data_IF_859226451569
#
_entry.id   IF_859226451569
#
_cell.length_a   1.000
_cell.length_b   1.000
_cell.length_c   1.000
_cell.angle_alpha   90.00
_cell.angle_beta   90.00
_cell.angle_gamma   90.00
#
_symmetry.space_group_name_H-M   'P 1'
#
loop_
_entity.id
_entity.type
_entity.pdbx_description
1 polymer ?
#
# COMPACT_ATOMS: atom_id res chain seq x y z
N UNK A 1 7.90 17.57 5.33
CA UNK A 1 8.71 17.93 4.50
C UNK A 1 9.92 17.29 4.38
N UNK A 2 11.06 17.35 4.79
CA UNK A 2 12.29 16.44 5.28
C UNK A 2 12.32 15.11 4.29
N UNK A 3 11.37 14.30 5.45
CA UNK A 3 10.93 12.77 4.67
C UNK A 3 10.63 12.51 3.52
N UNK A 4 9.49 13.35 3.40
CA UNK A 4 9.26 13.13 1.91
C UNK A 4 10.53 13.42 0.52
N UNK A 5 10.94 13.99 0.95
CA UNK A 5 11.98 14.15 -0.31
C UNK A 5 13.33 12.96 -0.20
N UNK A 6 13.51 12.78 1.44
CA UNK A 6 14.41 12.00 1.53
C UNK A 6 14.31 10.40 0.87
N UNK A 7 12.69 10.31 1.53
CA UNK A 7 12.22 8.87 0.84
C UNK A 7 12.32 8.83 -0.71
N UNK A 8 11.65 9.88 -1.36
CA UNK A 8 11.78 9.61 -2.82
C UNK A 8 12.55 9.84 -3.53
N UNK A 9 13.86 10.34 -3.28
CA UNK A 9 15.37 10.12 -4.08
C UNK A 9 16.05 8.82 -3.55
N UNK A 10 15.09 7.87 -2.72
CA UNK A 10 15.64 6.38 -2.68
C UNK A 10 15.30 5.38 -3.77
N UNK A 11 16.34 5.05 -4.67
CA UNK A 11 15.80 4.23 -5.78
C UNK A 11 14.92 3.00 -5.61
N UNK A 12 13.97 2.94 -6.46
CA UNK A 12 12.59 1.88 -6.14
C UNK A 12 13.33 0.62 -5.96
N UNK A 13 14.27 -0.17 -6.29
CA UNK A 13 15.08 -0.93 -6.57
C UNK A 13 15.88 -1.18 -5.51
N UNK A 14 15.65 -0.39 -4.13
CA UNK A 14 16.08 -0.50 -2.85
C UNK A 14 14.77 -1.38 -1.73
N UNK A 15 13.69 -1.39 -3.20
CA UNK A 15 12.40 -2.25 -2.16
C UNK A 15 11.75 -1.54 -0.57
N UNK A 16 12.55 -0.53 -0.48
CA UNK A 16 11.96 -0.09 0.98
C UNK A 16 10.84 0.97 1.05
N UNK A 17 9.86 0.23 1.61
CA UNK A 17 8.27 0.71 2.15
C UNK A 17 8.81 1.79 3.34
N UNK A 18 7.60 2.60 3.44
CA UNK A 18 7.10 3.20 4.78
C UNK A 18 6.06 2.95 5.45
N UNK A 19 6.43 2.58 7.10
CA UNK A 19 4.69 2.53 7.82
C UNK A 19 4.47 3.92 8.48
N UNK A 20 3.59 4.50 7.91
CA UNK A 20 3.12 5.87 8.71
C UNK A 20 2.23 5.86 9.84
N UNK A 21 2.74 5.56 11.05
CA UNK A 21 1.49 5.05 12.28
C UNK A 21 1.43 6.53 13.50
N UNK A 22 0.13 6.54 13.92
CA UNK A 22 0.22 7.84 15.07
C UNK A 22 -1.46 8.07 14.63
N UNK A 23 -1.70 8.85 15.88
CA UNK A 23 -3.34 8.98 16.36
C UNK A 23 -4.06 9.35 14.91
N UNK A 24 -5.43 9.40 14.86
CA UNK A 24 -6.34 10.01 14.27
C UNK A 24 -5.82 11.63 13.66
N UNK A 25 -5.91 12.33 12.42
CA UNK A 25 -5.67 13.75 12.54
C UNK A 25 -4.24 14.12 12.91
N UNK A 26 -3.18 13.48 12.42
CA UNK A 26 -1.95 13.43 12.45
C UNK A 26 -0.82 13.85 11.21
N UNK A 27 -2.19 13.60 9.84
CA UNK A 27 -1.43 14.29 8.57
C UNK A 27 -1.11 12.73 7.84
N UNK A 28 -1.19 11.06 8.26
CA UNK A 28 -0.01 10.75 7.62
C UNK A 28 -0.42 10.22 5.96
N UNK A 29 -1.99 10.32 5.84
CA UNK A 29 -2.64 10.06 4.78
C UNK A 29 -2.15 11.26 4.20
N UNK A 30 -2.21 12.54 4.39
CA UNK A 30 -1.48 13.87 3.83
C UNK A 30 -0.20 13.92 3.42
N UNK A 31 0.37 12.73 4.26
CA UNK A 31 2.14 12.87 3.83
C UNK A 31 2.10 11.81 2.83
N UNK A 32 1.30 10.51 3.14
CA UNK A 32 1.78 9.41 2.02
C UNK A 32 1.47 10.11 0.46
N UNK A 33 0.38 10.70 0.27
CA UNK A 33 0.08 11.57 -0.92
C UNK A 33 0.93 12.52 -1.28
N UNK A 34 1.82 13.10 -0.38
CA UNK A 34 3.15 13.93 -0.73
C UNK A 34 3.99 13.14 -1.17
N UNK A 35 4.34 12.06 -0.93
CA UNK A 35 5.24 10.83 -0.86
C UNK A 35 4.94 10.61 -2.74
N UNK A 36 3.93 10.06 -2.71
CA UNK A 36 3.02 9.71 -3.87
C UNK A 36 3.01 10.90 -4.73
N UNK A 37 3.23 11.95 -4.83
CA UNK A 37 3.08 12.72 -5.75
C UNK A 37 4.81 13.25 -6.37
N UNK A 38 5.60 13.36 -5.05
CA UNK A 38 7.05 13.44 -5.67
C UNK A 38 7.66 12.17 -6.65
N UNK A 39 7.23 11.13 -6.51
CA UNK A 39 7.93 10.21 -6.71
C UNK A 39 6.97 9.53 -8.36
N UNK A 40 5.88 10.34 -9.09
CA UNK A 40 5.17 10.49 -9.79
C UNK A 40 5.74 11.86 -10.68
N UNK A 41 6.19 12.65 -9.94
CA UNK A 41 6.73 13.88 -10.57
C UNK A 41 8.22 13.52 -11.08
N UNK A 42 8.92 13.21 -10.11
CA UNK A 42 10.80 12.53 -10.18
C UNK A 42 10.76 12.01 -11.58
N UNK A 43 10.44 10.55 -11.12
CA UNK A 43 10.94 8.98 -11.73
C UNK A 43 9.43 8.79 -13.05
N UNK A 44 8.56 9.49 -12.83
CA UNK A 44 7.67 8.82 -13.42
C UNK A 44 6.85 7.77 -13.12
N UNK A 45 7.13 7.21 -12.04
CA UNK A 45 6.64 5.68 -11.27
C UNK A 45 5.33 5.38 -11.56
N UNK A 46 5.03 4.17 -11.37
CA UNK A 46 3.12 3.95 -11.53
C UNK A 46 3.28 3.55 -9.98
N UNK A 47 2.27 4.58 -9.61
CA UNK A 47 1.23 4.22 -8.13
C UNK A 47 0.30 3.93 -7.85
N UNK A 48 0.05 3.41 -7.03
CA UNK A 48 -1.73 2.95 -6.75
C UNK A 48 -2.08 2.78 -5.10
N UNK A 49 -2.80 4.06 -5.18
CA UNK A 49 -3.19 4.58 -3.96
C UNK A 49 -4.67 3.66 -3.80
N UNK A 50 -5.15 2.86 -2.41
CA UNK A 50 -6.34 2.46 -2.34
C UNK A 50 -6.29 2.48 -0.67
N UNK A 51 -7.38 2.48 -0.02
CA UNK A 51 -7.75 1.91 1.42
C UNK A 51 -7.95 0.71 1.41
N UNK A 52 -7.22 0.37 2.42
CA UNK A 52 -7.37 -1.04 2.54
C UNK A 52 -9.02 -1.79 2.53
N UNK A 53 -10.05 -1.13 3.43
CA UNK A 53 -11.15 -1.75 3.07
C UNK A 53 -11.88 -1.98 1.43
N UNK A 54 -11.27 -0.58 1.00
CA UNK A 54 -11.92 -1.13 -0.66
C UNK A 54 -11.12 -1.96 -1.59
N UNK A 55 -9.30 -2.01 -0.91
CA UNK A 55 -8.67 -3.20 -1.91
C UNK A 55 -9.61 -4.51 -1.27
N UNK A 56 -9.90 -5.00 -0.18
CA UNK A 56 -10.72 -5.95 -0.04
C UNK A 56 -11.92 -6.16 -0.16
N UNK A 57 -12.59 -5.16 -0.38
CA UNK A 57 -13.78 -5.26 -1.28
C UNK A 57 -13.73 -5.37 -2.60
N UNK A 58 -12.52 -4.87 -3.28
CA UNK A 58 -12.87 -4.84 -4.71
C UNK A 58 -12.42 -7.00 -4.81
N UNK A 59 -11.42 -7.21 -4.04
CA UNK A 59 -11.38 -9.06 -4.26
C UNK A 59 -12.50 -9.24 -3.77
N UNK A 60 -12.98 -9.14 -2.90
CA UNK A 60 -14.42 -10.29 -2.58
C UNK A 60 -15.46 -9.34 -3.82
N UNK A 61 -15.70 -8.58 -3.74
CA UNK A 61 -16.38 -8.29 -5.31
C UNK A 61 -16.69 -9.26 -6.74
N UNK A 62 -15.65 -9.18 -7.13
CA UNK A 62 -15.04 -9.71 -8.10
C UNK A 62 -15.05 -11.24 -8.37
N UNK A 63 -15.01 -11.94 -7.06
CA UNK A 63 -14.91 -13.50 -7.17
C UNK A 63 -16.02 -14.08 -7.93
N UNK A 64 -17.19 -13.15 -7.99
CA UNK A 64 -17.80 -13.94 -8.90
C UNK A 64 -18.49 -13.39 -10.23
N UNK A 65 -17.53 -12.29 -10.92
CA UNK A 65 -18.00 -11.18 -12.23
C UNK A 65 -16.84 -11.98 -13.26
N UNK A 66 -16.57 -13.40 -13.70
CA UNK A 66 -15.60 -13.88 -14.41
C UNK A 66 -14.23 -13.26 -14.34
N UNK A 67 -13.44 -12.37 -13.55
CA UNK A 67 -12.26 -12.14 -12.97
C UNK A 67 -11.98 -13.34 -11.84
N UNK A 68 -10.58 -14.03 -11.53
CA UNK A 68 -10.05 -14.46 -10.45
C UNK A 68 -9.55 -13.91 -9.73
N UNK A 69 -10.11 -14.15 -8.61
CA UNK A 69 -9.30 -13.40 -6.90
C UNK A 69 -7.61 -13.05 -7.18
N UNK A 70 -6.91 -14.00 -8.07
CA UNK A 70 -5.38 -14.13 -8.55
C UNK A 70 -5.17 -12.99 -9.52
N UNK A 71 -5.90 -12.90 -10.18
CA UNK A 71 -6.29 -11.56 -11.36
C UNK A 71 -6.41 -9.98 -10.64
N UNK A 72 -6.67 -9.83 -9.35
CA UNK A 72 -6.98 -8.63 -8.96
C UNK A 72 -5.81 -8.48 -7.71
N UNK A 73 -5.34 -9.74 -7.15
CA UNK A 73 -4.09 -9.73 -6.55
C UNK A 73 -2.33 -9.14 -7.42
N UNK A 74 -3.00 -9.85 -8.38
CA UNK A 74 -1.59 -9.42 -9.53
C UNK A 74 -1.78 -8.40 -9.85
N UNK A 75 -2.51 -7.74 -10.17
CA UNK A 75 -3.11 -6.18 -10.38
C UNK A 75 -2.42 -5.53 -9.69
N UNK A 76 -2.52 -5.66 -8.00
CA UNK A 76 -1.99 -5.00 -7.39
C UNK A 76 -0.55 -4.95 -6.69
N UNK A 77 -0.01 -6.46 -6.99
CA UNK A 77 1.70 -6.79 -7.20
C UNK A 77 2.08 -5.65 -8.52
N UNK A 78 1.46 -5.43 -9.44
CA UNK A 78 2.46 -4.84 -10.54
C UNK A 78 3.15 -3.28 -10.18
N UNK A 79 2.20 -2.77 -9.76
CA UNK A 79 2.47 -1.23 -9.37
C UNK A 79 4.02 -1.00 -8.72
N UNK A 80 4.44 -0.38 -9.29
CA UNK A 80 6.28 0.36 -8.68
C UNK A 80 5.66 0.53 -7.25
N UNK A 81 4.85 1.18 -6.82
CA UNK A 81 4.34 1.81 -5.34
C UNK A 81 3.04 1.27 -5.29
N UNK A 82 2.71 0.63 -4.17
CA UNK A 82 1.43 0.60 -3.60
C UNK A 82 1.47 1.03 -2.11
N UNK A 83 0.66 1.81 -2.12
CA UNK A 83 -0.48 3.05 -1.14
C UNK A 83 -1.28 2.12 -0.01
N UNK A 84 -1.24 1.66 0.56
CA UNK A 84 -1.97 1.09 1.85
C UNK A 84 -2.98 2.05 2.71
N UNK A 85 -3.67 2.48 2.54
CA UNK A 85 -4.04 3.74 3.68
C UNK A 85 -5.32 2.98 4.62
N UNK A 86 -5.14 3.53 5.60
CA UNK A 86 -5.89 3.16 6.69
C UNK A 86 -5.91 1.43 7.01
N UNK A 87 -4.58 0.79 7.27
CA UNK A 87 -4.52 -0.73 7.40
C UNK A 87 -4.97 -0.34 9.08
N UNK A 88 -5.69 -1.51 9.64
CA UNK A 88 -6.09 -1.86 10.58
C UNK A 88 -7.28 -1.07 11.24
N UNK A 89 -8.35 -0.36 9.84
CA UNK A 89 -9.49 -0.23 10.82
C UNK A 89 -10.69 -1.10 10.26
N UNK A 90 -10.54 -2.21 9.90
CA UNK A 90 -11.29 -3.15 9.32
C UNK A 90 -11.39 -4.10 10.30
N UNK A 91 -12.00 -5.31 10.61
CA UNK A 91 -12.08 -6.00 11.59
C UNK A 91 -11.61 -7.40 10.86
N UNK A 92 -9.83 -7.66 11.45
CA UNK A 92 -9.02 -8.83 11.02
C UNK A 92 -9.38 -10.26 10.79
N UNK A 93 -10.02 -10.15 9.63
CA UNK A 93 -10.37 -11.98 8.99
C UNK A 93 -9.00 -13.01 9.09
N UNK A 94 -8.87 -13.74 9.12
CA UNK A 94 -7.70 -14.95 8.18
C UNK A 94 -8.18 -14.63 7.01
N UNK A 95 -9.15 -14.84 6.37
CA UNK A 95 -8.72 -14.21 4.79
C UNK A 95 -7.84 -13.28 4.70
N UNK A 96 -8.16 -12.24 5.21
CA UNK A 96 -7.83 -10.16 5.01
C UNK A 96 -6.61 -10.60 5.44
N UNK A 97 -5.99 -11.85 6.23
CA UNK A 97 -4.50 -11.02 6.37
C UNK A 97 -3.69 -12.24 5.46
N UNK A 98 -4.59 -13.51 4.77
CA UNK A 98 -3.96 -14.19 3.37
C UNK A 98 -4.11 -13.25 2.34
N UNK A 99 -4.84 -12.43 1.86
CA UNK A 99 -4.98 -11.68 0.88
C UNK A 99 -3.90 -10.52 0.95
N UNK A 100 -3.87 -10.46 2.29
CA UNK A 100 -3.09 -9.21 2.26
C UNK A 100 -1.52 -9.33 2.23
N UNK A 101 -1.38 -10.92 2.67
CA UNK A 101 -0.21 -11.43 2.70
C UNK A 101 0.31 -11.84 1.48
N UNK A 102 -0.86 -12.47 0.60
CA UNK A 102 -0.18 -12.82 -0.61
C UNK A 102 0.33 -11.50 -1.94
N UNK A 103 -0.14 -10.12 -1.57
CA UNK A 103 0.07 -8.56 -2.33
C UNK A 103 1.38 -8.33 -1.84
N UNK A 104 1.56 -8.27 -0.51
CA UNK A 104 2.53 -7.76 0.46
C UNK A 104 4.06 -8.62 0.08
N UNK A 105 3.91 -9.62 0.11
CA UNK A 105 4.76 -11.13 -0.19
C UNK A 105 5.50 -10.96 -1.26
N UNK A 106 4.14 -10.77 -2.22
CA UNK A 106 4.86 -10.64 -3.70
C UNK A 106 5.39 -9.48 -4.02
N UNK A 107 5.18 -8.46 -3.52
CA UNK A 107 5.70 -7.26 -4.03
C UNK A 107 7.30 -7.16 -3.28
N UNK A 108 7.57 -7.54 -1.71
CA UNK A 108 8.43 -7.84 -1.12
C UNK A 108 9.50 -8.57 -2.00
N UNK A 109 9.39 -10.02 -2.71
CA UNK A 109 10.08 -10.77 -3.55
C UNK A 109 10.45 -9.54 -5.04
N UNK A 110 9.43 -8.68 -5.53
CA UNK A 110 9.57 -8.20 -6.69
C UNK A 110 10.72 -6.67 -6.20
N UNK A 111 11.08 -6.79 -5.26
CA UNK A 111 11.32 -5.42 -4.63
C UNK A 111 10.49 -3.99 -5.30
N UNK A 112 9.38 -4.22 -5.00
CA UNK A 112 8.55 -3.04 -5.06
C UNK A 112 7.67 -2.82 -3.81
N UNK A 113 8.16 -1.34 -3.31
CA UNK A 113 8.07 -0.52 -2.31
C UNK A 113 6.37 -0.69 -1.81
N UNK A 114 6.14 -0.67 -0.30
CA UNK A 114 4.71 -0.25 0.04
C UNK A 114 4.61 0.58 0.99
N UNK A 115 4.25 1.73 0.70
CA UNK A 115 3.51 2.77 1.78
C UNK A 115 2.30 2.16 2.34
N UNK A 116 2.18 2.17 3.71
CA UNK A 116 0.84 1.92 4.52
C UNK A 116 0.90 2.96 5.95
N UNK A 117 -0.31 3.50 6.02
CA UNK A 117 -0.82 4.08 6.98
C UNK A 117 -1.74 3.70 7.74
N UNK A 118 -1.26 3.24 8.91
CA UNK A 118 -2.00 3.07 10.23
C UNK A 118 -2.14 3.90 11.21
N UNK A 119 -3.77 3.62 12.08
CA UNK A 119 -3.91 4.15 13.18
C UNK A 119 -3.58 3.01 14.57
N UNK A 120 -2.97 1.87 14.00
CA UNK A 120 -2.63 1.53 15.23
C UNK A 120 -0.70 1.30 15.30
N UNK A 121 -0.88 1.24 16.52
CA UNK A 121 0.65 1.48 17.15
C UNK A 121 1.92 -0.03 16.09
N UNK A 122 2.90 0.40 16.20
CA UNK A 122 3.83 -1.05 15.70
C UNK A 122 3.83 -2.03 16.91
N UNK A 123 3.67 -2.12 18.15
CA UNK A 123 3.83 -2.80 19.30
C UNK A 123 2.26 -3.35 19.44
N UNK A 124 1.12 -2.95 18.76
CA UNK A 124 -0.15 -3.44 18.53
C UNK A 124 -0.24 -4.64 17.65
#
# INVERSE_FOLDING_TARGET
MRIVREYAEKPVSTGEGLFLTGSNGTGKTHLAVAVMRELILGDHLSCYFIKVPDLLLNIREHIGNGLSEKDIIEKYKDYNYLFLDELGVEKVSEWVLQDLYLILDGRSGALKPTIITSNLGLEE
#
